data_IF_059407176322
#
_entry.id   IF_059407176322
#
_cell.length_a   1.000
_cell.length_b   1.000
_cell.length_c   1.000
_cell.angle_alpha   90.00
_cell.angle_beta   90.00
_cell.angle_gamma   90.00
#
_symmetry.space_group_name_H-M   'P 1'
#
loop_
_entity.id
_entity.type
_entity.pdbx_description
1 polymer ?
#
# COMPACT_ATOMS: atom_id res chain seq x y z
N UNK A 1 12.77 -14.80 -19.49
CA UNK A 1 14.02 -15.21 -20.22
C UNK A 1 14.54 -16.60 -19.90
N UNK A 2 14.81 -17.00 -19.02
CA UNK A 2 15.15 -18.36 -18.30
C UNK A 2 14.48 -19.69 -19.28
N UNK A 3 13.49 -19.20 -19.59
CA UNK A 3 12.73 -20.72 -20.25
C UNK A 3 12.59 -20.43 -21.62
N UNK A 4 12.29 -19.28 -22.35
CA UNK A 4 12.49 -19.14 -23.36
C UNK A 4 13.41 -18.37 -23.89
N UNK A 5 14.06 -17.61 -23.72
CA UNK A 5 15.55 -17.00 -24.43
C UNK A 5 16.71 -17.60 -23.75
N UNK A 6 16.82 -18.66 -23.31
CA UNK A 6 17.81 -18.72 -22.48
C UNK A 6 19.14 -19.05 -23.18
N UNK A 7 19.19 -19.13 -24.42
CA UNK A 7 20.05 -18.71 -25.49
C UNK A 7 20.69 -17.56 -24.74
N UNK A 8 19.86 -16.20 -25.11
CA UNK A 8 20.65 -14.86 -24.53
C UNK A 8 21.65 -14.92 -23.30
N UNK A 9 21.38 -15.61 -22.50
CA UNK A 9 22.17 -15.64 -21.29
C UNK A 9 23.17 -16.27 -21.88
N UNK A 10 23.50 -16.62 -22.53
CA UNK A 10 25.53 -16.70 -23.07
C UNK A 10 25.28 -15.84 -23.63
N UNK A 11 24.86 -14.92 -23.81
CA UNK A 11 25.54 -13.63 -24.45
C UNK A 11 25.96 -12.85 -22.93
N UNK A 12 26.91 -11.61 -23.54
CA UNK A 12 27.30 -10.84 -22.54
C UNK A 12 25.92 -9.71 -21.58
N UNK A 13 24.62 -9.79 -22.34
CA UNK A 13 23.38 -9.46 -22.12
C UNK A 13 23.15 -9.61 -20.34
N UNK A 14 23.76 -10.84 -19.75
CA UNK A 14 23.63 -10.71 -17.62
C UNK A 14 24.72 -9.94 -17.75
N UNK A 15 26.35 -9.76 -17.96
CA UNK A 15 27.50 -9.22 -17.27
C UNK A 15 26.48 -7.80 -17.49
N UNK A 16 25.87 -7.26 -18.35
CA UNK A 16 25.20 -5.49 -18.43
C UNK A 16 24.11 -5.70 -17.49
N UNK A 17 23.31 -6.76 -17.16
CA UNK A 17 22.03 -6.60 -16.35
C UNK A 17 22.81 -6.71 -14.92
N UNK A 18 23.76 -7.56 -14.78
CA UNK A 18 24.57 -7.66 -13.67
C UNK A 18 25.12 -6.25 -13.16
N UNK A 19 25.67 -5.62 -13.93
CA UNK A 19 26.61 -4.32 -13.49
C UNK A 19 25.22 -3.31 -13.41
N UNK A 20 24.22 -3.35 -14.37
CA UNK A 20 23.38 -2.32 -14.25
C UNK A 20 22.41 -2.45 -12.85
N UNK A 21 22.49 -3.73 -12.21
CA UNK A 21 22.00 -4.03 -10.80
C UNK A 21 22.96 -3.60 -9.77
N UNK A 22 24.40 -3.73 -9.79
CA UNK A 22 25.11 -3.81 -8.74
C UNK A 22 25.26 -1.95 -9.24
N UNK A 23 25.20 -1.47 -9.84
CA UNK A 23 25.36 0.20 -10.05
C UNK A 23 23.81 0.58 -9.58
N UNK A 24 22.76 0.22 -9.60
CA UNK A 24 21.54 0.82 -9.04
C UNK A 24 21.35 0.37 -7.62
N UNK A 25 21.96 -0.82 -6.91
CA UNK A 25 21.91 -1.28 -5.42
C UNK A 25 23.19 -0.66 -4.99
N UNK A 26 24.07 0.20 -5.39
CA UNK A 26 25.15 0.50 -4.82
C UNK A 26 24.73 1.59 -3.45
N UNK A 27 24.14 2.30 -3.66
CA UNK A 27 23.98 3.06 -2.43
C UNK A 27 23.44 2.19 -1.16
N UNK A 28 22.40 1.32 -1.29
CA UNK A 28 21.99 0.36 -0.59
C UNK A 28 22.90 -0.70 0.08
N UNK A 29 24.08 -1.13 -0.76
CA UNK A 29 24.93 -1.74 -0.68
C UNK A 29 25.75 -1.33 0.56
N UNK A 30 26.59 0.42 0.12
CA UNK A 30 27.13 1.20 1.09
C UNK A 30 26.76 1.17 2.34
N UNK A 31 24.99 1.50 2.32
CA UNK A 31 24.35 1.32 3.50
C UNK A 31 24.68 0.28 4.53
N UNK A 32 24.54 -1.07 3.86
CA UNK A 32 24.52 -2.36 4.63
C UNK A 32 25.58 -2.61 5.11
N UNK A 33 26.97 -1.69 4.76
CA UNK A 33 28.35 -2.31 5.39
C UNK A 33 28.76 -1.17 6.44
N UNK A 34 27.69 0.12 6.39
CA UNK A 34 27.95 1.29 7.33
C UNK A 34 26.37 0.60 8.70
N UNK A 35 25.65 0.26 8.04
CA UNK A 35 24.73 0.02 9.24
C UNK A 35 25.32 -0.57 10.53
N UNK A 36 24.47 0.24 11.79
CA UNK A 36 24.87 -0.48 13.04
C UNK A 36 23.78 -1.98 12.81
N UNK A 37 24.66 -2.73 13.84
CA UNK A 37 23.81 -4.20 14.16
C UNK A 37 22.49 -3.77 13.99
N UNK A 38 21.12 -4.43 13.43
CA UNK A 38 20.30 -4.66 13.40
C UNK A 38 19.26 -3.74 12.83
N UNK A 39 20.24 -2.27 12.56
CA UNK A 39 20.13 -1.48 11.46
C UNK A 39 20.09 -1.66 9.67
N UNK A 40 20.72 -2.53 9.48
CA UNK A 40 21.22 -2.96 8.29
C UNK A 40 19.33 -3.76 7.23
N UNK A 41 19.52 -3.46 6.33
CA UNK A 41 17.85 -3.77 5.21
C UNK A 41 17.56 -4.61 5.32
N UNK A 42 18.01 -5.88 5.62
CA UNK A 42 17.14 -7.31 6.19
C UNK A 42 17.00 -7.15 7.54
N UNK A 43 17.70 -7.07 8.20
CA UNK A 43 16.98 -6.92 9.87
C UNK A 43 16.00 -6.31 9.75
N UNK A 44 15.91 -4.84 9.32
CA UNK A 44 14.83 -3.72 9.05
C UNK A 44 13.93 -4.38 8.02
N UNK A 45 13.61 -5.23 7.01
CA UNK A 45 12.54 -6.33 6.45
C UNK A 45 11.92 -6.85 7.18
N UNK A 46 13.39 -7.93 7.63
CA UNK A 46 12.26 -9.22 9.01
C UNK A 46 11.64 -8.75 9.93
N UNK A 47 12.24 -7.29 10.77
CA UNK A 47 11.72 -6.41 11.98
C UNK A 47 9.95 -6.14 11.42
N UNK A 48 9.66 -5.66 10.01
CA UNK A 48 9.03 -5.24 9.22
C UNK A 48 7.80 -6.73 9.12
N UNK A 49 8.89 -7.19 8.79
CA UNK A 49 7.57 -8.50 8.74
C UNK A 49 6.92 -9.26 9.85
N UNK A 50 7.76 -9.26 11.08
CA UNK A 50 7.18 -9.90 12.34
C UNK A 50 6.40 -9.08 12.86
N UNK A 51 6.90 -7.74 13.02
CA UNK A 51 6.04 -6.60 13.53
C UNK A 51 7.21 -6.06 14.96
N UNK A 52 6.23 -5.13 15.44
CA UNK A 52 7.27 -4.49 16.60
C UNK A 52 6.91 -5.67 17.57
N UNK A 53 7.71 -5.63 19.01
CA UNK A 53 7.35 -6.48 20.64
C UNK A 53 6.05 -6.72 21.26
N UNK A 54 5.43 -5.87 21.03
CA UNK A 54 3.57 -5.66 20.99
C UNK A 54 2.75 -6.69 20.21
N UNK A 55 3.69 -7.18 19.55
CA UNK A 55 2.52 -8.03 18.57
C UNK A 55 3.45 -9.52 19.12
N UNK A 56 4.60 -9.11 19.47
CA UNK A 56 4.45 -10.96 19.97
C UNK A 56 4.34 -12.41 21.04
N UNK A 57 2.75 -11.29 21.89
CA UNK A 57 2.09 -11.71 22.81
C UNK A 57 0.75 -13.18 22.19
N UNK A 58 0.38 -12.87 21.22
CA UNK A 58 -0.99 -13.49 20.36
C UNK A 58 -0.39 -14.96 20.03
N UNK A 59 -0.81 -15.85 20.32
CA UNK A 59 -0.35 -16.97 19.28
C UNK A 59 -0.90 -17.55 18.34
N UNK A 60 0.12 -18.28 17.56
CA UNK A 60 0.65 -17.89 16.18
C UNK A 60 -0.85 -18.07 15.08
N UNK A 61 -1.79 -18.61 15.76
CA UNK A 61 -2.91 -19.65 14.73
C UNK A 61 -4.15 -17.90 14.53
N UNK A 62 -3.75 -17.29 15.98
CA UNK A 62 -5.04 -16.07 15.55
C UNK A 62 -4.07 -15.12 14.77
N UNK A 63 -3.18 -14.77 14.94
CA UNK A 63 -2.35 -13.98 14.16
C UNK A 63 -2.54 -14.12 12.38
N UNK A 64 -2.57 -15.31 11.76
CA UNK A 64 -2.79 -16.09 10.52
C UNK A 64 -4.60 -15.60 10.29
N UNK A 65 -4.98 -15.79 11.17
CA UNK A 65 -6.32 -15.41 10.64
C UNK A 65 -6.62 -14.11 10.76
N UNK A 66 -6.24 -13.38 11.61
CA UNK A 66 -6.00 -11.96 12.01
C UNK A 66 -6.06 -11.49 10.39
N UNK A 67 -4.39 -11.71 9.91
CA UNK A 67 -3.83 -11.01 8.79
C UNK A 67 -4.48 -11.38 7.35
N UNK A 68 -5.55 -12.68 7.77
CA UNK A 68 -5.87 -13.38 6.21
C UNK A 68 -7.34 -12.31 6.13
N UNK A 69 -7.84 -12.42 7.36
CA UNK A 69 -9.36 -10.69 7.73
C UNK A 69 -8.91 -9.33 7.31
N UNK A 70 -7.80 -8.87 7.77
CA UNK A 70 -7.03 -7.38 7.27
C UNK A 70 -6.69 -7.09 5.88
N UNK A 71 -6.58 -8.56 5.35
CA UNK A 71 -6.18 -8.40 3.72
C UNK A 71 -7.08 -8.62 3.41
N UNK A 72 -8.28 -9.77 3.29
CA UNK A 72 -9.26 -9.30 2.13
C UNK A 72 -10.30 -8.85 2.53
N UNK A 73 -10.75 -8.44 3.89
CA UNK A 73 -11.51 -7.60 4.32
C UNK A 73 -11.17 -6.00 4.33
N UNK A 74 -9.89 -5.49 4.06
CA UNK A 74 -9.82 -4.12 3.69
C UNK A 74 -8.16 -3.95 2.91
N UNK A 75 -7.19 -4.51 3.02
CA UNK A 75 -5.77 -4.35 2.01
C UNK A 75 -5.94 -4.44 0.69
N UNK A 76 -6.84 -5.48 0.37
CA UNK A 76 -7.00 -5.75 -0.96
C UNK A 76 -7.67 -4.94 -1.59
N UNK A 77 -9.09 -4.69 -1.01
CA UNK A 77 -9.88 -3.98 -1.94
C UNK A 77 -9.47 -2.49 -1.81
N UNK A 78 -8.86 -2.16 -1.04
CA UNK A 78 -8.75 -0.47 -0.55
C UNK A 78 -7.43 -0.17 -1.76
N UNK A 79 -6.31 -1.59 -2.04
CA UNK A 79 -5.18 -1.38 -3.00
C UNK A 79 -5.63 -1.97 -4.12
N UNK A 80 -6.36 -2.05 -4.73
CA UNK A 80 -7.10 -2.85 -5.92
C UNK A 80 -8.42 -1.52 -6.38
N UNK A 81 -8.87 -0.74 -5.56
CA UNK A 81 -9.25 0.47 -6.27
C UNK A 81 -11.20 0.24 -5.95
N UNK A 82 -11.72 -0.39 -4.66
CA UNK A 82 -12.98 -0.10 -4.41
C UNK A 82 -13.19 1.31 -3.81
N UNK A 83 -14.35 1.86 -4.69
CA UNK A 83 -14.76 3.34 -4.55
C UNK A 83 -16.06 3.08 -3.68
N UNK A 84 -16.02 2.27 -2.37
CA UNK A 84 -17.74 2.21 -2.12
C UNK A 84 -17.17 2.67 -0.70
N UNK A 85 -15.97 2.44 -0.07
CA UNK A 85 -15.67 2.92 1.05
C UNK A 85 -14.54 3.33 1.66
N UNK A 86 -14.64 4.87 1.70
CA UNK A 86 -13.37 5.47 1.50
C UNK A 86 -12.84 5.92 3.21
N UNK A 87 -12.57 4.85 4.05
CA UNK A 87 -12.99 4.55 5.57
C UNK A 87 -11.56 5.13 6.05
N UNK A 88 -10.97 6.00 7.23
CA UNK A 88 -9.81 6.27 7.67
C UNK A 88 -9.67 4.87 8.85
N UNK A 89 -8.65 4.30 8.23
CA UNK A 89 -7.93 3.04 8.86
C UNK A 89 -8.24 2.50 10.41
N UNK A 90 -9.01 3.10 11.40
CA UNK A 90 -9.20 2.68 12.71
C UNK A 90 -10.43 2.73 13.16
N UNK A 91 -11.15 2.97 12.36
CA UNK A 91 -12.98 2.88 12.88
C UNK A 91 -13.18 1.29 12.74
N UNK A 92 -12.94 0.85 11.82
CA UNK A 92 -13.58 -0.49 11.09
C UNK A 92 -13.91 -1.71 12.24
N UNK A 93 -12.71 -1.92 13.17
CA UNK A 93 -12.70 -3.28 14.17
C UNK A 93 -13.46 -2.98 15.54
N UNK A 94 -13.59 -1.63 15.75
CA UNK A 94 -14.70 -1.42 17.37
C UNK A 94 -15.95 -1.16 17.04
N UNK A 95 -16.48 -0.55 15.69
CA UNK A 95 -17.77 0.26 15.53
C UNK A 95 -18.71 -1.08 15.10
N UNK A 96 -19.74 -1.15 15.45
CA UNK A 96 -20.67 -2.15 15.33
C UNK A 96 -22.11 -1.46 14.72
N UNK A 97 -21.65 -0.59 13.85
CA UNK A 97 -22.45 0.25 13.22
C UNK A 97 -23.18 -0.17 11.92
N UNK A 98 -24.27 0.29 11.53
CA UNK A 98 -24.99 -0.21 10.41
C UNK A 98 -24.40 0.37 8.85
N UNK A 99 -23.21 0.98 9.05
CA UNK A 99 -22.14 1.67 7.87
C UNK A 99 -21.32 0.83 7.91
N UNK A 100 -21.15 0.19 9.24
CA UNK A 100 -19.49 -0.69 9.23
C UNK A 100 -19.48 -1.85 8.75
N UNK A 101 -21.07 -2.64 8.78
CA UNK A 101 -21.71 -3.55 8.10
C UNK A 101 -21.69 -3.43 6.39
N UNK A 102 -22.28 -2.22 6.22
CA UNK A 102 -22.40 -2.24 4.85
C UNK A 102 -21.00 -2.18 3.76
N UNK A 103 -20.42 -1.82 4.77
CA UNK A 103 -18.64 -1.49 3.95
C UNK A 103 -18.02 -2.70 4.32
N UNK A 104 -18.19 -3.54 4.94
CA UNK A 104 -17.76 -5.05 5.53
C UNK A 104 -18.39 -5.93 4.14
N UNK A 105 -19.68 -5.89 3.70
CA UNK A 105 -19.89 -6.78 2.44
C UNK A 105 -19.40 -6.48 1.18
N UNK A 106 -19.17 -5.17 1.30
CA UNK A 106 -18.81 -4.71 -0.23
C UNK A 106 -17.17 -4.58 -0.40
N UNK A 107 -16.66 -4.67 0.42
CA UNK A 107 -15.12 -5.23 0.96
C UNK A 107 -14.57 -6.34 1.00
N UNK A 108 -15.09 -7.22 1.07
CA UNK A 108 -14.94 -9.18 1.10
C UNK A 108 -15.98 -9.37 -0.10
N UNK A 109 -17.22 -8.85 -0.85
CA UNK A 109 -17.37 -8.92 -1.94
C UNK A 109 -16.98 -8.85 -3.12
N UNK A 110 -16.15 -7.47 -3.28
CA UNK A 110 -14.67 -7.02 -4.01
C UNK A 110 -13.79 -8.16 -3.93
N UNK A 111 -13.13 -8.36 -2.95
CA UNK A 111 -11.73 -9.75 -2.94
C UNK A 111 -12.30 -10.14 -3.26
N UNK A 112 -13.78 -11.37 -3.03
CA UNK A 112 -14.10 -12.47 -3.51
C UNK A 112 -14.27 -12.24 -5.00
N UNK A 113 -14.16 -10.81 -5.41
CA UNK A 113 -14.90 -11.14 -7.19
C UNK A 113 -13.31 -10.89 -8.02
N UNK A 114 -12.23 -10.39 -6.81
CA UNK A 114 -10.75 -10.26 -7.38
C UNK A 114 -10.11 -11.80 -7.19
N UNK A 115 -10.62 -12.56 -6.32
CA UNK A 115 -10.01 -14.05 -6.37
C UNK A 115 -10.45 -14.68 -7.11
N UNK A 116 -11.67 -14.86 -6.91
CA UNK A 116 -12.81 -15.60 -8.35
C UNK A 116 -11.78 -15.55 -9.31
N UNK A 117 -11.85 -13.79 -9.86
CA UNK A 117 -11.21 -13.75 -11.35
C UNK A 117 -9.45 -14.23 -11.07
N UNK A 118 -8.75 -13.83 -10.69
CA UNK A 118 -7.80 -14.43 -10.37
C UNK A 118 -7.86 -15.84 -10.57
N UNK A 119 -8.43 -16.96 -9.59
CA UNK A 119 -8.69 -18.33 -9.87
C UNK A 119 -8.75 -18.68 -11.33
N UNK A 120 -9.75 -17.93 -11.73
CA UNK A 120 -10.30 -18.07 -13.35
C UNK A 120 -8.80 -17.69 -14.43
N UNK A 121 -8.38 -16.97 -14.19
CA UNK A 121 -7.25 -16.58 -14.76
C UNK A 121 -6.02 -17.50 -14.49
N UNK A 122 -5.78 -17.88 -13.38
CA UNK A 122 -5.09 -19.11 -13.40
C UNK A 122 -5.52 -20.30 -14.20
N UNK A 123 -6.40 -21.29 -13.86
CA UNK A 123 -7.01 -21.87 -14.24
C UNK A 123 -7.12 -22.32 -15.82
N UNK A 124 -7.34 -21.09 -16.23
CA UNK A 124 -7.31 -20.93 -18.05
C UNK A 124 -5.99 -20.71 -18.41
N UNK A 125 -5.47 -20.35 -17.71
CA UNK A 125 -3.67 -19.91 -18.55
C UNK A 125 -2.72 -21.33 -18.44
N UNK A 126 -3.05 -21.56 -17.38
CA UNK A 126 -2.42 -23.69 -17.11
C UNK A 126 -2.66 -24.09 -18.34
N UNK A 127 -3.93 -24.19 -18.42
CA UNK A 127 -5.10 -24.97 -19.34
C UNK A 127 -4.73 -24.62 -20.82
N UNK A 128 -4.37 -23.19 -21.46
CA UNK A 128 -4.08 -23.00 -22.37
C UNK A 128 -2.78 -23.35 -22.37
N UNK A 129 -1.64 -23.16 -21.40
CA UNK A 129 -0.06 -23.54 -21.99
C UNK A 129 -0.43 -25.11 -21.90
N UNK A 130 -1.38 -25.86 -21.08
CA UNK A 130 -1.10 -27.33 -21.31
C UNK A 130 -1.53 -27.74 -22.67
N UNK A 131 -2.35 -27.32 -23.29
CA UNK A 131 -3.07 -28.01 -24.86
C UNK A 131 -1.51 -27.65 -25.75
N UNK A 132 -1.54 -25.90 -25.82
CA UNK A 132 -0.31 -25.80 -26.49
C UNK A 132 1.21 -26.60 -26.15
N UNK A 133 1.40 -27.33 -25.40
CA UNK A 133 2.69 -27.62 -24.92
C UNK A 133 3.15 -29.08 -26.10
N UNK A 134 1.92 -29.70 -26.82
CA UNK A 134 2.80 -30.17 -27.64
C UNK A 134 3.12 -29.79 -28.72
N UNK A 135 2.73 -28.35 -29.10
CA UNK A 135 3.57 -27.89 -29.99
C UNK A 135 4.03 -26.68 -30.14
N UNK A 136 5.10 -26.73 -28.25
CA UNK A 136 5.96 -25.97 -28.52
C UNK A 136 7.19 -26.04 -28.87
N UNK A 137 7.49 -27.36 -29.34
CA UNK A 137 8.58 -27.79 -29.94
C UNK A 137 8.36 -27.70 -31.86
N UNK A 138 7.78 -27.60 -32.64
CA UNK A 138 7.09 -27.69 -33.99
C UNK A 138 6.28 -26.67 -34.25
N UNK A 139 6.02 -25.34 -33.82
CA UNK A 139 5.32 -24.74 -33.80
C UNK A 139 5.38 -23.36 -34.28
N UNK A 140 4.86 -23.02 -35.54
CA UNK A 140 4.97 -21.33 -36.02
C UNK A 140 5.21 -20.50 -35.05
N UNK A 141 6.03 -19.65 -35.61
CA UNK A 141 6.13 -18.17 -34.55
C UNK A 141 5.17 -17.52 -33.80
N UNK A 142 3.99 -17.68 -34.47
CA UNK A 142 2.92 -17.13 -33.68
C UNK A 142 2.39 -17.69 -32.78
N UNK A 143 2.34 -19.42 -32.98
CA UNK A 143 2.07 -20.43 -31.82
C UNK A 143 2.84 -19.81 -30.76
N UNK A 144 4.61 -19.94 -30.74
CA UNK A 144 5.23 -19.74 -30.09
C UNK A 144 5.05 -18.21 -29.39
N UNK A 145 4.75 -17.00 -30.05
CA UNK A 145 4.22 -15.94 -29.40
C UNK A 145 3.34 -16.20 -28.32
N UNK A 146 2.12 -17.18 -28.24
CA UNK A 146 0.86 -17.21 -27.72
C UNK A 146 1.64 -17.40 -26.45
N UNK A 147 2.10 -18.73 -26.58
CA UNK A 147 2.86 -19.54 -25.24
C UNK A 147 3.84 -18.45 -24.69
N UNK A 148 4.72 -17.59 -24.90
CA UNK A 148 5.11 -16.74 -23.98
C UNK A 148 4.06 -15.59 -23.41
N UNK A 149 3.04 -15.27 -24.07
CA UNK A 149 2.14 -14.57 -23.51
C UNK A 149 1.21 -15.35 -22.20
N UNK A 150 0.83 -15.92 -22.35
CA UNK A 150 0.43 -16.92 -21.61
C UNK A 150 1.33 -17.83 -20.33
N UNK A 151 2.64 -17.56 -20.47
CA UNK A 151 3.57 -17.76 -19.39
C UNK A 151 3.66 -16.54 -19.18
N UNK A 152 3.89 -15.43 -19.54
CA UNK A 152 4.13 -14.21 -18.95
C UNK A 152 3.17 -13.29 -17.94
N UNK A 153 1.81 -14.30 -18.61
CA UNK A 153 0.74 -13.82 -17.20
C UNK A 153 0.13 -14.80 -16.33
N UNK A 154 0.73 -16.32 -16.68
CA UNK A 154 0.91 -17.12 -15.12
C UNK A 154 2.07 -16.57 -14.42
N UNK A 155 3.11 -16.11 -14.69
CA UNK A 155 3.90 -15.71 -14.04
C UNK A 155 3.33 -14.48 -13.36
N UNK A 156 3.00 -13.40 -14.06
CA UNK A 156 1.80 -12.39 -12.74
C UNK A 156 1.27 -12.32 -12.42
N UNK A 157 0.13 -13.67 -12.85
CA UNK A 157 -0.82 -14.37 -11.47
C UNK A 157 0.25 -14.97 -10.14
N UNK A 158 1.08 -15.88 -10.64
CA UNK A 158 2.17 -15.95 -9.36
C UNK A 158 2.67 -15.08 -8.31
N UNK A 159 2.89 -13.81 -8.98
CA UNK A 159 3.43 -12.71 -7.92
C UNK A 159 2.61 -12.17 -7.87
N UNK A 160 1.11 -11.96 -7.91
CA UNK A 160 0.20 -11.63 -7.08
C UNK A 160 -0.23 -12.41 -6.42
N UNK A 161 -0.13 -14.04 -6.28
CA UNK A 161 0.03 -14.93 -5.18
C UNK A 161 0.59 -14.77 -4.31
N UNK A 162 1.61 -14.44 -4.41
CA UNK A 162 3.24 -14.44 -3.77
C UNK A 162 3.23 -13.13 -2.98
N UNK A 163 2.78 -12.05 -3.54
CA UNK A 163 2.80 -10.74 -2.61
C UNK A 163 1.48 -10.56 -1.76
N UNK A 164 0.15 -11.74 -2.07
CA UNK A 164 -0.72 -11.34 -1.27
C UNK A 164 -0.37 -12.07 -0.43
N UNK A 165 0.10 -13.63 -0.41
CA UNK A 165 0.53 -14.85 0.59
C UNK A 165 1.53 -14.23 2.08
N UNK A 166 2.73 -13.28 1.13
CA UNK A 166 3.92 -12.72 1.93
C UNK A 166 3.45 -11.82 2.62
N UNK A 167 2.25 -10.92 2.14
CA UNK A 167 1.21 -9.44 3.17
C UNK A 167 0.44 -10.65 3.99
N UNK A 168 -0.45 -11.16 3.99
CA UNK A 168 -1.06 -11.85 4.85
C UNK A 168 -0.32 -12.63 6.09
N UNK A 169 0.62 -12.86 5.79
CA UNK A 169 1.53 -13.51 7.07
C UNK A 169 2.43 -12.32 7.68
N UNK A 170 2.60 -11.23 7.11
CA UNK A 170 3.25 -9.96 7.68
C UNK A 170 2.44 -9.45 8.90
N UNK A 171 3.22 -8.83 9.76
CA UNK A 171 2.45 -7.19 10.46
C UNK A 171 1.74 -6.22 9.65
N UNK A 172 1.82 -5.72 8.18
CA UNK A 172 1.49 -5.42 7.54
C UNK A 172 -0.40 -5.05 8.30
N UNK A 173 -1.05 -6.38 7.77
CA UNK A 173 -2.25 -6.53 7.87
C UNK A 173 -3.16 -6.46 8.74
N UNK A 174 -2.21 -6.43 10.03
CA UNK A 174 -2.44 -6.80 11.51
C UNK A 174 -2.77 -5.34 12.54
N UNK A 175 -1.41 -4.43 11.98
CA UNK A 175 -1.25 -3.38 12.38
C UNK A 175 -1.85 -2.45 11.91
N UNK A 176 -1.86 -2.32 10.44
CA UNK A 176 -2.51 -0.87 9.68
C UNK A 176 -3.07 -1.37 8.61
N UNK A 177 -4.02 -2.17 8.69
CA UNK A 177 -4.44 -3.04 7.24
C UNK A 177 -4.71 -1.39 6.28
N UNK A 178 -5.62 -0.93 6.62
CA UNK A 178 -6.17 0.43 5.46
C UNK A 178 -4.31 0.86 4.60
N UNK A 179 -3.86 1.52 5.69
CA UNK A 179 -2.61 2.37 5.52
C UNK A 179 -1.39 1.61 4.94
N UNK A 180 -1.13 -0.04 5.11
CA UNK A 180 -0.38 -0.82 4.59
C UNK A 180 -0.41 -1.76 3.52
N UNK A 181 -2.39 -1.36 2.97
CA UNK A 181 -2.44 -1.44 1.65
C UNK A 181 -1.88 -1.23 0.64
N UNK A 182 -1.02 -0.22 0.76
CA UNK A 182 -0.05 0.33 0.05
C UNK A 182 0.58 -0.64 -0.80
N UNK A 183 1.45 -1.26 0.31
CA UNK A 183 2.12 -2.54 -0.34
C UNK A 183 1.65 -3.43 -1.41
N UNK A 184 0.34 -3.24 -1.73
CA UNK A 184 -0.39 -4.61 -2.58
C UNK A 184 -0.80 -3.55 -3.61
N UNK A 185 -0.15 -2.24 -3.86
CA UNK A 185 -0.67 -1.26 -5.06
C UNK A 185 -0.23 -2.28 -6.60
N UNK A 186 0.96 -2.86 -6.47
CA UNK A 186 1.80 -3.54 -7.50
C UNK A 186 0.39 -4.95 -7.87
N UNK A 187 -0.13 -5.03 -7.41
CA UNK A 187 -1.52 -5.98 -7.87
C UNK A 187 -1.94 -5.25 -9.27
N UNK A 188 -2.20 -3.96 -9.26
CA UNK A 188 -2.64 -2.73 -10.48
C UNK A 188 -2.05 -3.26 -11.85
N UNK A 189 -0.45 -3.72 -11.76
CA UNK A 189 0.26 -4.02 -12.61
C UNK A 189 -0.06 -6.03 -13.22
N UNK A 190 -0.94 -6.66 -12.22
CA UNK A 190 -1.20 -7.81 -12.63
C UNK A 190 -2.99 -7.95 -13.27
N UNK A 191 -3.30 -6.65 -13.79
CA UNK A 191 -4.51 -6.41 -14.00
C UNK A 191 -5.03 -7.33 -15.68
N UNK A 192 -4.08 -6.96 -16.31
CA UNK A 192 -3.82 -7.26 -17.49
C UNK A 192 -3.91 -9.11 -17.83
N UNK A 193 -3.27 -9.55 -16.81
CA UNK A 193 -3.35 -11.01 -16.73
C UNK A 193 -4.59 -11.37 -16.24
N UNK A 194 -5.30 -10.31 -15.11
CA UNK A 194 -6.53 -10.78 -14.50
C UNK A 194 -7.80 -10.91 -15.22
N UNK A 195 -8.06 -9.60 -16.11
CA UNK A 195 -8.69 -9.07 -16.94
C UNK A 195 -9.01 -9.85 -18.06
N UNK A 196 -7.94 -10.71 -18.59
CA UNK A 196 -7.53 -11.78 -19.85
C UNK A 196 -8.27 -12.01 -20.26
N UNK A 197 -8.97 -13.21 -19.13
CA UNK A 197 -10.23 -14.59 -19.49
C UNK A 197 -11.15 -13.69 -20.51
N UNK A 198 -11.41 -12.49 -19.23
CA UNK A 198 -12.73 -11.62 -19.68
C UNK A 198 -13.05 -11.44 -21.18
N UNK A 199 -12.06 -10.35 -21.17
CA UNK A 199 -11.45 -9.41 -22.11
C UNK A 199 -11.48 -10.39 -23.65
N UNK A 200 -10.74 -11.68 -23.33
CA UNK A 200 -10.90 -12.44 -24.52
C UNK A 200 -11.99 -13.24 -25.35
N UNK A 201 -13.00 -13.39 -24.15
CA UNK A 201 -14.23 -13.95 -24.53
C UNK A 201 -14.91 -12.54 -24.74
N UNK A 202 -14.96 -11.55 -24.48
CA UNK A 202 -15.91 -10.26 -24.58
C UNK A 202 -15.70 -9.79 -26.46
N UNK A 203 -14.15 -10.12 -26.93
CA UNK A 203 -13.88 -9.65 -27.99
C UNK A 203 -14.03 -11.09 -29.30
N UNK A 204 -14.15 -11.86 -28.76
CA UNK A 204 -13.98 -13.21 -29.41
C UNK A 204 -15.23 -12.95 -30.70
N UNK A 205 -14.77 -13.26 -32.12
CA UNK A 205 -15.95 -12.80 -33.14
C UNK A 205 -16.38 -13.64 -33.48
N UNK A 206 -17.84 -13.52 -33.32
CA UNK A 206 -19.48 -14.28 -33.15
C UNK A 206 -19.70 -15.34 -34.58
N UNK A 207 -18.52 -14.94 -35.29
CA UNK A 207 -18.34 -15.72 -36.91
C UNK A 207 -17.70 -17.30 -36.73
N UNK A 208 -17.43 -17.41 -35.70
CA UNK A 208 -16.12 -19.06 -36.14
C UNK A 208 -17.04 -20.41 -34.98
N UNK A 209 -18.08 -19.46 -35.33
CA UNK A 209 -19.02 -20.71 -33.97
C UNK A 209 -20.36 -21.19 -35.17
N UNK A 210 -20.04 -20.67 -36.59
CA UNK A 210 -21.17 -21.43 -37.40
C UNK A 210 -21.27 -22.52 -37.62
N UNK A 211 -20.03 -23.15 -37.34
CA UNK A 211 -20.13 -24.79 -37.67
C UNK A 211 -20.68 -25.72 -36.62
N UNK A 212 -21.32 -25.71 -35.37
CA UNK A 212 -21.45 -26.45 -34.19
C UNK A 212 -22.54 -26.65 -33.23
N UNK A 213 -23.42 -25.66 -33.65
CA UNK A 213 -24.61 -25.98 -33.43
C UNK A 213 -24.43 -25.17 -31.69
N UNK A 214 -23.86 -24.33 -30.86
CA UNK A 214 -24.30 -23.76 -29.67
C UNK A 214 -23.74 -22.14 -29.45
N UNK A 215 -25.49 -21.89 -30.00
CA UNK A 215 -25.73 -20.46 -30.89
C UNK A 215 -26.10 -19.35 -29.81
N UNK A 216 -26.62 -19.80 -29.19
CA UNK A 216 -27.48 -19.11 -28.04
C UNK A 216 -26.51 -19.13 -26.72
N UNK A 217 -25.86 -20.11 -26.07
CA UNK A 217 -24.85 -20.38 -25.40
C UNK A 217 -23.59 -19.17 -25.61
N UNK A 218 -22.95 -19.07 -26.32
CA UNK A 218 -21.98 -17.97 -27.07
C UNK A 218 -22.26 -16.54 -27.02
N UNK A 219 -23.17 -16.09 -27.61
CA UNK A 219 -23.59 -14.75 -27.41
C UNK A 219 -24.01 -14.44 -26.51
N UNK A 220 -24.73 -15.29 -25.38
CA UNK A 220 -25.01 -15.13 -23.92
C UNK A 220 -23.91 -14.65 -23.23
N UNK A 221 -22.15 -15.85 -23.34
CA UNK A 221 -21.59 -15.55 -22.80
C UNK A 221 -20.20 -14.32 -23.19
N UNK A 222 -20.64 -13.95 -24.25
CA UNK A 222 -19.79 -12.52 -25.19
C UNK A 222 -20.54 -11.49 -24.42
N UNK A 223 -22.03 -11.39 -24.20
CA UNK A 223 -22.19 -10.54 -23.41
C UNK A 223 -22.51 -10.59 -22.10
N UNK A 224 -22.34 -11.02 -21.36
CA UNK A 224 -22.02 -11.33 -20.16
C UNK A 224 -20.67 -10.55 -19.94
N UNK A 225 -19.65 -11.05 -20.58
CA UNK A 225 -17.94 -10.82 -20.14
C UNK A 225 -18.40 -9.20 -21.14
N UNK A 226 -18.81 -8.95 -22.31
CA UNK A 226 -19.08 -7.37 -21.76
C UNK A 226 -20.14 -6.69 -20.73
N UNK A 227 -20.56 -7.08 -20.14
CA UNK A 227 -21.51 -6.45 -19.16
C UNK A 227 -20.47 -6.70 -17.76
N UNK A 228 -19.59 -7.49 -17.24
CA UNK A 228 -18.19 -7.74 -17.07
C UNK A 228 -17.31 -6.55 -16.70
N UNK A 229 -16.94 -6.37 -18.29
CA UNK A 229 -15.82 -5.39 -18.50
C UNK A 229 -16.52 -3.62 -18.34
N UNK A 230 -17.69 -3.85 -18.64
CA UNK A 230 -18.39 -2.35 -18.37
C UNK A 230 -18.53 -2.30 -17.20
N UNK A 231 -18.94 -3.17 -16.27
CA UNK A 231 -19.36 -2.82 -14.76
C UNK A 231 -17.71 -2.45 -14.07
N UNK A 232 -16.49 -3.15 -14.56
CA UNK A 232 -15.06 -2.93 -14.32
C UNK A 232 -14.96 -1.51 -14.31
N UNK A 233 -15.04 -0.89 -15.57
CA UNK A 233 -14.91 0.77 -15.92
C UNK A 233 -15.59 1.39 -15.26
N UNK A 234 -17.47 1.12 -14.90
CA UNK A 234 -17.79 1.74 -14.40
C UNK A 234 -17.11 2.13 -13.00
N UNK A 235 -17.23 1.00 -12.22
CA UNK A 235 -16.25 1.28 -10.97
C UNK A 235 -15.15 1.79 -10.31
N UNK A 236 -14.10 1.73 -11.73
CA UNK A 236 -13.30 2.17 -11.52
C UNK A 236 -13.27 4.09 -12.36
N UNK A 237 -14.51 4.45 -12.72
CA UNK A 237 -14.75 5.33 -13.02
C UNK A 237 -15.19 5.98 -11.61
N UNK A 238 -16.17 5.25 -11.25
CA UNK A 238 -16.72 5.84 -10.07
C UNK A 238 -15.79 6.17 -8.57
N UNK A 239 -14.84 5.18 -8.70
CA UNK A 239 -13.56 5.07 -8.22
C UNK A 239 -12.37 6.57 -8.40
N UNK A 240 -12.58 6.91 -9.50
CA UNK A 240 -11.61 8.23 -9.72
C UNK A 240 -12.71 8.95 -9.42
N UNK A 241 -13.80 9.25 -9.93
CA UNK A 241 -15.08 10.52 -9.65
C UNK A 241 -14.73 11.00 -8.27
N UNK A 242 -14.95 9.96 -7.34
CA UNK A 242 -14.56 9.87 -5.74
C UNK A 242 -13.98 10.66 -5.34
N UNK A 243 -12.42 10.24 -5.74
CA UNK A 243 -11.35 10.64 -5.55
C UNK A 243 -11.29 11.88 -6.08
N UNK A 244 -11.65 12.69 -7.13
CA UNK A 244 -11.82 14.13 -7.27
C UNK A 244 -12.30 15.05 -6.68
N UNK A 245 -13.57 14.07 -6.19
CA UNK A 245 -14.60 14.62 -5.16
C UNK A 245 -13.81 15.42 -3.94
N UNK A 246 -13.11 14.77 -3.34
CA UNK A 246 -12.23 14.24 -2.14
C UNK A 246 -10.98 16.10 -2.35
N UNK A 247 -10.54 15.88 -3.70
CA UNK A 247 -9.72 16.57 -4.08
C UNK A 247 -9.51 18.20 -3.16
N UNK A 248 -10.56 18.67 -3.17
CA UNK A 248 -10.78 19.93 -2.17
C UNK A 248 -10.44 19.43 -0.64
N UNK A 249 -10.69 18.75 0.14
CA UNK A 249 -10.57 18.57 1.65
C UNK A 249 -8.98 18.44 1.80
N UNK A 250 -8.46 17.29 0.42
CA UNK A 250 -7.23 17.15 0.78
C UNK A 250 -6.12 18.55 0.58
N UNK A 251 -6.26 19.50 -0.52
CA UNK A 251 -6.02 20.44 -0.44
C UNK A 251 -6.37 21.78 0.76
N UNK A 252 -7.04 21.92 1.49
CA UNK A 252 -7.56 22.50 2.67
C UNK A 252 -6.50 21.84 3.64
N UNK A 253 -6.81 20.92 3.74
CA UNK A 253 -6.09 20.08 4.81
C UNK A 253 -4.06 20.45 4.73
N UNK A 254 -3.85 20.02 3.12
CA UNK A 254 -2.55 21.07 2.76
C UNK A 254 -2.06 22.50 3.66
N UNK A 255 -3.09 22.90 2.90
CA UNK A 255 -3.17 24.53 3.01
C UNK A 255 -2.90 24.42 4.87
N UNK A 256 -3.90 24.23 5.37
CA UNK A 256 -3.90 24.67 7.05
C UNK A 256 -2.42 23.57 7.79
N UNK A 257 -1.86 22.78 7.10
CA UNK A 257 -0.35 22.91 7.24
C UNK A 257 1.16 23.34 7.00
N UNK A 258 0.30 23.76 5.55
CA UNK A 258 1.42 25.56 4.90
C UNK A 258 1.20 26.39 6.16
N UNK A 259 0.01 26.77 6.55
CA UNK A 259 0.10 27.70 7.53
C UNK A 259 0.76 27.36 8.79
N UNK A 260 0.01 26.10 8.76
CA UNK A 260 1.19 25.66 10.58
C UNK A 260 2.60 26.35 10.52
N UNK A 261 3.35 25.41 9.60
CA UNK A 261 4.81 25.49 8.73
C UNK A 261 4.95 27.34 8.84
N UNK A 262 4.41 27.95 8.25
CA UNK A 262 4.39 29.62 8.35
C UNK A 262 4.91 30.14 9.79
N UNK A 263 3.80 29.74 10.27
CA UNK A 263 3.39 30.09 12.08
C UNK A 263 4.61 29.57 12.95
N UNK A 264 4.88 28.27 12.65
CA UNK A 264 5.92 28.05 13.36
C UNK A 264 7.77 28.95 12.84
N UNK A 265 7.56 29.04 11.70
CA UNK A 265 8.57 30.04 11.46
C UNK A 265 8.92 31.40 11.78
N UNK A 266 7.33 31.84 11.88
CA UNK A 266 7.07 33.42 12.30
C UNK A 266 7.57 33.06 13.77
N UNK A 267 6.93 32.52 14.68
CA UNK A 267 7.35 32.21 16.55
C UNK A 267 8.66 32.13 17.04
N UNK A 268 9.55 31.74 15.82
CA UNK A 268 11.12 31.32 15.49
C UNK A 268 11.24 29.77 16.55
N UNK A 269 9.96 29.08 16.19
CA UNK A 269 10.13 27.29 16.95
C UNK A 269 10.69 26.37 15.87
N UNK A 270 12.04 26.49 15.91
CA UNK A 270 12.79 25.57 14.85
C UNK A 270 13.34 24.44 15.45
N UNK A 271 13.08 23.72 16.56
CA UNK A 271 13.18 22.45 17.13
C UNK A 271 11.78 22.36 17.64
N UNK A 272 10.54 21.12 17.66
CA UNK A 272 9.99 21.12 18.07
C UNK A 272 9.53 19.18 18.35
N UNK A 273 8.46 19.17 19.05
CA UNK A 273 7.74 17.66 19.29
C UNK A 273 6.83 17.70 18.77
N UNK A 274 6.23 16.74 18.18
CA UNK A 274 5.19 16.45 17.53
C UNK A 274 4.81 14.94 17.05
N UNK A 275 3.71 14.43 16.83
CA UNK A 275 2.99 12.94 16.07
C UNK A 275 4.05 12.78 14.71
N UNK A 276 4.25 11.54 14.42
CA UNK A 276 4.56 10.91 13.27
C UNK A 276 4.13 11.73 12.01
N UNK A 277 3.19 12.03 11.69
CA UNK A 277 2.64 12.46 10.40
C UNK A 277 2.78 13.92 10.66
N UNK A 278 2.94 14.95 11.41
CA UNK A 278 2.72 16.14 11.68
C UNK A 278 4.60 16.39 11.65
N UNK A 279 5.42 15.19 12.06
CA UNK A 279 6.98 15.80 11.98
C UNK A 279 7.61 15.54 10.60
N UNK A 280 6.93 14.28 10.04
CA UNK A 280 7.52 14.37 8.70
C UNK A 280 6.96 15.29 7.72
N UNK A 281 6.05 15.68 7.59
CA UNK A 281 5.58 16.70 6.64
C UNK A 281 6.50 18.14 6.94
N UNK A 282 6.05 18.87 8.17
CA UNK A 282 7.07 19.98 8.71
C UNK A 282 8.41 19.88 8.52
N UNK A 283 8.99 18.89 8.61
CA UNK A 283 10.59 18.69 8.79
C UNK A 283 10.92 18.97 6.97
N UNK A 284 10.14 17.92 6.56
CA UNK A 284 10.68 18.03 4.86
C UNK A 284 10.15 19.29 3.84
N UNK A 285 8.93 19.83 4.59
CA UNK A 285 8.27 21.21 3.60
C UNK A 285 9.29 22.21 3.76
N UNK A 286 9.77 22.47 5.67
CA UNK A 286 10.04 23.25 5.74
C UNK A 286 11.87 23.36 5.70
N UNK A 287 12.56 22.18 4.83
CA UNK A 287 13.68 22.17 4.40
C UNK A 287 14.49 21.72 5.44
N UNK A 288 13.90 21.15 6.58
CA UNK A 288 14.76 20.95 7.98
C UNK A 288 14.88 22.53 8.44
N UNK A 289 14.22 23.73 8.14
CA UNK A 289 14.53 24.49 8.76
C UNK A 289 14.10 24.24 10.42
N UNK A 290 12.86 23.69 10.03
CA UNK A 290 12.58 23.36 11.19
C UNK A 290 12.22 21.52 11.68
N UNK A 291 13.49 21.67 12.49
CA UNK A 291 13.70 20.11 13.03
C UNK A 291 12.72 19.54 13.95
N UNK A 292 11.95 18.33 13.53
CA UNK A 292 11.20 17.72 14.67
C UNK A 292 11.10 16.33 15.04
N UNK A 293 11.21 16.38 16.44
CA UNK A 293 11.32 14.77 17.09
C UNK A 293 9.71 14.20 16.98
N UNK A 294 9.64 13.22 16.87
CA UNK A 294 8.37 12.36 17.15
C UNK A 294 8.00 12.01 18.58
N UNK A 295 6.85 12.07 18.53
CA UNK A 295 6.79 11.46 20.25
C UNK A 295 5.51 10.91 20.30
N UNK A 296 4.94 9.82 21.10
CA UNK A 296 3.83 9.07 21.63
C UNK A 296 3.35 10.24 22.21
N UNK A 297 1.81 9.69 22.57
CA UNK A 297 0.85 9.94 23.60
C UNK A 297 1.42 9.96 24.83
N UNK A 298 2.37 9.62 25.30
CA UNK A 298 2.86 9.47 26.51
C UNK A 298 4.06 10.48 26.72
N UNK A 299 4.51 11.65 25.64
CA UNK A 299 5.88 12.43 25.23
C UNK A 299 7.04 11.41 25.12
N UNK A 300 6.50 10.39 25.03
CA UNK A 300 8.12 9.47 24.71
C UNK A 300 8.68 9.08 23.31
N UNK A 301 10.14 9.10 23.29
CA UNK A 301 10.49 9.48 21.68
C UNK A 301 9.81 8.02 20.97
N UNK A 302 9.70 8.61 19.73
CA UNK A 302 8.59 7.14 19.10
C UNK A 302 8.92 7.11 17.74
N UNK A 303 9.34 6.28 16.81
CA UNK A 303 9.60 6.78 15.56
C UNK A 303 10.74 7.51 14.70
N UNK A 304 11.63 8.00 15.60
CA UNK A 304 12.56 8.66 14.98
C UNK A 304 13.92 8.15 14.37
N UNK A 305 13.48 7.73 13.10
CA UNK A 305 14.18 6.98 12.27
C UNK A 305 15.54 7.21 11.32
N UNK A 306 16.31 8.71 12.07
CA UNK A 306 16.82 9.43 11.72
C UNK A 306 17.10 10.12 13.26
N UNK A 307 18.64 9.53 13.93
CA UNK A 307 19.02 9.85 15.39
C UNK A 307 18.94 11.33 15.72
N UNK A 308 19.84 11.53 14.79
CA UNK A 308 20.35 13.03 14.77
C UNK A 308 19.53 14.15 14.57
N UNK A 309 17.98 14.14 14.46
CA UNK A 309 16.62 14.45 14.56
C UNK A 309 16.41 14.96 16.24
N UNK A 310 16.46 13.40 16.86
CA UNK A 310 15.58 13.71 18.28
C UNK A 310 16.99 14.01 19.12
N UNK A 311 17.99 14.04 18.60
CA UNK A 311 18.90 14.19 19.68
C UNK A 311 19.16 15.70 19.57
N UNK A 312 18.81 16.56 18.51
CA UNK A 312 18.96 18.03 18.29
C UNK A 312 17.90 18.57 18.96
N UNK A 313 16.28 18.01 19.04
CA UNK A 313 15.65 18.68 19.61
C UNK A 313 15.52 18.28 20.86
N UNK A 314 16.14 17.46 21.28
CA UNK A 314 16.03 16.94 22.70
C UNK A 314 17.05 18.15 23.62
N UNK A 315 18.19 18.08 22.20
CA UNK A 315 19.05 18.99 23.18
C UNK A 315 19.11 20.55 23.57
N UNK A 316 17.56 21.67 23.14
CA UNK A 316 17.04 22.51 22.51
C UNK A 316 16.17 22.60 23.98
N UNK A 317 16.36 23.30 25.01
CA UNK A 317 15.42 23.82 26.52
C UNK A 317 14.23 24.66 25.66
N UNK A 318 14.10 25.28 24.34
CA UNK A 318 13.15 25.64 23.74
C UNK A 318 12.80 25.17 23.08
N UNK A 319 12.54 24.07 22.81
CA UNK A 319 11.91 22.60 21.98
C UNK A 319 10.12 22.87 21.98
N UNK A 320 9.38 23.34 20.98
CA UNK A 320 8.28 23.34 21.16
C UNK A 320 7.23 22.13 21.47
N UNK A 321 6.04 22.15 21.78
CA UNK A 321 5.55 20.69 21.45
C UNK A 321 4.51 20.84 20.52
N UNK A 322 3.94 20.76 19.59
CA UNK A 322 2.84 21.27 18.59
C UNK A 322 2.09 20.07 18.19
N UNK A 323 0.57 19.48 18.59
CA UNK A 323 -0.34 18.82 18.23
C UNK A 323 -1.26 18.91 17.73
N UNK A 324 -1.91 18.29 17.32
CA UNK A 324 -3.31 18.37 16.82
C UNK A 324 -4.46 18.20 17.94
N UNK A 325 -5.55 18.98 18.10
CA UNK A 325 -6.52 19.11 19.07
C UNK A 325 -7.12 17.80 19.83
N UNK A 326 -7.29 16.35 19.08
CA UNK A 326 -8.02 15.34 19.47
C UNK A 326 -6.15 14.45 19.70
N UNK A 327 -5.07 14.09 19.18
CA UNK A 327 -3.69 13.92 19.77
C UNK A 327 -3.68 14.30 21.28
N UNK A 328 -3.96 16.42 21.40
CA UNK A 328 -3.30 16.71 22.66
C UNK A 328 -4.39 16.10 23.32
N UNK A 329 -5.71 15.78 23.74
CA UNK A 329 -6.79 15.11 24.41
C UNK A 329 -6.27 13.75 24.97
N UNK A 330 -5.51 13.34 24.32
CA UNK A 330 -5.14 12.22 24.29
C UNK A 330 -3.91 12.01 25.67
N UNK A 331 -2.92 13.45 25.43
CA UNK A 331 -1.64 13.94 25.99
C UNK A 331 -2.05 13.93 27.32
N UNK A 332 -1.88 12.85 28.35
CA UNK A 332 -2.65 13.62 29.43
C UNK A 332 -1.52 14.08 30.50
N UNK A 333 -0.36 14.03 30.34
CA UNK A 333 0.85 15.07 30.46
C UNK A 333 1.15 16.30 30.84
N UNK A 334 0.91 16.63 28.87
CA UNK A 334 0.51 18.15 28.64
C UNK A 334 -0.44 18.58 29.16
N UNK A 335 -1.49 17.93 29.10
CA UNK A 335 -2.59 18.97 30.37
C UNK A 335 -2.58 18.84 31.44
N UNK A 336 -1.68 18.16 32.17
CA UNK A 336 -1.26 18.69 33.44
C UNK A 336 -0.27 19.52 33.31
N UNK A 337 0.46 19.51 32.32
CA UNK A 337 1.44 20.71 32.31
C UNK A 337 0.80 21.95 31.89
N UNK A 338 -0.37 22.21 30.99
CA UNK A 338 -0.83 23.07 30.97
C UNK A 338 -1.55 23.61 32.42
N UNK A 339 -2.14 22.90 33.06
CA UNK A 339 -2.67 22.86 34.26
C UNK A 339 -1.99 23.84 35.49
N UNK A 340 -0.20 22.97 35.31
CA UNK A 340 0.37 23.37 36.17
C UNK A 340 0.54 24.91 36.15
N UNK A 341 0.38 25.80 34.91
CA UNK A 341 1.18 27.18 34.65
C UNK A 341 2.50 27.32 34.52
N UNK A 342 3.44 26.52 34.27
CA UNK A 342 5.02 26.88 34.74
C UNK A 342 5.29 27.07 33.18
N UNK A 343 5.82 28.02 32.70
CA UNK A 343 6.81 28.02 31.78
C UNK A 343 6.62 27.89 30.43
N UNK A 344 4.97 27.78 29.86
CA UNK A 344 4.77 27.57 28.39
C UNK A 344 3.90 28.45 28.11
N UNK A 345 4.02 29.42 27.00
CA UNK A 345 2.86 29.58 26.10
C UNK A 345 2.58 28.77 25.13
N UNK A 346 1.33 28.77 25.57
CA UNK A 346 0.42 28.29 24.62
C UNK A 346 -0.49 29.14 23.58
N UNK A 347 -0.19 28.94 22.04
CA UNK A 347 -0.63 29.32 20.69
C UNK A 347 -1.58 28.54 20.44
N UNK A 348 -2.37 28.64 19.82
CA UNK A 348 -3.28 27.96 18.62
C UNK A 348 -3.61 28.10 17.31
N UNK A 349 -3.06 27.82 16.58
CA UNK A 349 -2.78 27.87 14.72
C UNK A 349 -3.40 26.78 14.17
N UNK A 350 -4.09 27.32 13.24
CA UNK A 350 -4.97 25.71 12.27
C UNK A 350 -5.01 24.26 12.64
N UNK A 351 -5.87 24.64 13.84
CA UNK A 351 -6.18 23.37 14.54
C UNK A 351 -5.14 22.60 15.63
N UNK A 352 -4.03 23.39 15.24
CA UNK A 352 -2.77 22.97 16.69
C UNK A 352 -2.71 23.84 17.22
N UNK A 353 -2.44 23.22 18.64
CA UNK A 353 -2.39 23.50 20.12
C UNK A 353 -0.63 23.10 19.98
N UNK A 354 0.17 24.87 20.26
CA UNK A 354 1.74 24.58 20.73
C UNK A 354 1.93 25.08 21.92
N UNK A 355 2.83 24.66 22.53
CA UNK A 355 3.53 24.78 23.67
C UNK A 355 4.52 25.06 23.53
N UNK A 356 5.24 26.44 23.48
CA UNK A 356 6.25 27.09 23.29
C UNK A 356 6.95 27.40 24.87
N UNK A 357 8.54 26.90 25.28
CA UNK A 357 8.85 27.30 26.75
C UNK A 357 9.29 28.59 26.48
N UNK A 358 9.23 29.47 27.70
CA UNK A 358 9.68 30.77 27.88
C UNK A 358 10.61 31.28 27.91
#
# INVERSE_FOLDING_TARGET
LLLFCWRDLRTLAPLFLLLGFVIGMFPLIVYNLQAAPGLDSLSMLVSLFHGGPSMHTAHTLPKLIQGIEGTVGMSLPTATGDPFCSVPAVEYAIDASPSSLYCTLLHTGWSAGYLLLWLLSVLLSVRMLWKLRSRMRAGSPEERHEVVLHFARLCLLACAAVALTIYAVSSGPQDAPHSHARYLVDLLIVTPALIWPVWRAATAPAVKEMQHGRFAGSRLAVMFNRGVLLLITLLFLLGTLSIVGDLSSSQEANQQQDKLIAALERIGATHIYSDFWTCNRVTFVSQEKIICSVTDSTLQPSHNYYAPYYTTVHADPHSAYVFTYDLFQKASDLQRAERSGHGFRRLVFAGYIIYQPE
#
